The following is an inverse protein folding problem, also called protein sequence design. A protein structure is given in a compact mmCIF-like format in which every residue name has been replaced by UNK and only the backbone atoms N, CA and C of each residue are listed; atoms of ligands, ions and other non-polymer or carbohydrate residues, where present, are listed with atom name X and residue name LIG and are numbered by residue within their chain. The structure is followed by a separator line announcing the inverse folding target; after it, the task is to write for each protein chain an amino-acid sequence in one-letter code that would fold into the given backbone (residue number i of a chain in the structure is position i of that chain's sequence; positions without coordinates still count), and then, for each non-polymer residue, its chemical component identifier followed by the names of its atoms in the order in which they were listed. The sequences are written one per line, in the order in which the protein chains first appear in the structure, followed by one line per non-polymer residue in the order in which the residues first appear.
data_IF_944980746637
#
_entry.id   IF_944980746637
#
_cell.length_a   1.000
_cell.length_b   1.000
_cell.length_c   1.000
_cell.angle_alpha   90.00
_cell.angle_beta   90.00
_cell.angle_gamma   90.00
#
_symmetry.space_group_name_H-M   'P 1'
#
loop_
_entity.id
_entity.type
_entity.pdbx_description
1 polymer ?
#
# COMPACT_ATOMS: atom_id res chain seq x y z
N UNK A 1 -20.14 -6.65 -2.95
CA UNK A 1 -19.47 -6.25 -2.47
C UNK A 1 -18.46 -5.17 -2.88
N UNK A 2 -19.18 -3.91 -3.23
CA UNK A 2 -18.27 -2.76 -2.85
C UNK A 2 -18.16 -2.40 -1.92
N UNK A 3 -18.89 -2.64 -0.71
CA UNK A 3 -18.76 -2.03 0.75
C UNK A 3 -17.26 -2.93 1.65
N UNK A 4 -16.96 -4.17 1.31
CA UNK A 4 -16.13 -4.97 1.82
C UNK A 4 -14.85 -4.58 1.17
N UNK A 5 -14.85 -3.65 -0.04
CA UNK A 5 -13.48 -3.45 -0.73
C UNK A 5 -13.17 -2.23 -0.45
N UNK A 6 -14.12 -1.28 0.12
CA UNK A 6 -14.08 0.01 0.83
C UNK A 6 -12.94 0.13 2.36
N UNK A 7 -13.91 -0.85 2.94
CA UNK A 7 -13.42 -1.45 4.55
C UNK A 7 -11.69 -1.87 4.17
N UNK A 8 -11.73 -2.96 3.27
CA UNK A 8 -10.08 -3.14 3.03
C UNK A 8 -9.26 -2.09 2.59
N UNK A 9 -9.44 -1.34 2.00
CA UNK A 9 -8.66 0.01 1.48
C UNK A 9 -8.43 0.83 2.50
N UNK A 10 -9.54 1.29 3.64
CA UNK A 10 -9.04 2.12 5.07
C UNK A 10 -8.41 1.35 5.94
N UNK A 11 -8.43 -0.16 5.93
CA UNK A 11 -7.53 -0.86 6.85
C UNK A 11 -6.37 -0.74 5.93
N UNK A 12 -6.29 -0.81 5.15
CA UNK A 12 -4.91 -0.52 4.54
C UNK A 12 -4.23 0.77 4.59
N UNK A 13 -5.14 1.45 4.21
CA UNK A 13 -4.63 3.31 4.49
C UNK A 13 -3.91 3.27 6.20
N UNK A 14 -5.43 2.39 6.79
CA UNK A 14 -4.74 2.99 8.25
C UNK A 14 -3.11 2.17 8.60
N UNK A 15 -3.17 1.16 8.27
CA UNK A 15 -1.81 0.22 8.78
C UNK A 15 -0.44 0.59 8.22
N UNK A 16 -0.83 1.36 6.75
CA UNK A 16 0.27 2.21 5.92
C UNK A 16 0.82 3.08 7.06
N UNK A 17 -0.62 4.16 7.47
CA UNK A 17 0.26 5.33 8.31
C UNK A 17 0.42 5.19 9.43
N UNK A 18 -0.25 3.73 10.32
CA UNK A 18 0.46 3.60 11.75
C UNK A 18 1.68 3.26 11.31
N UNK A 19 2.47 2.55 10.68
CA UNK A 19 3.61 2.00 10.23
C UNK A 19 4.80 3.20 9.52
N UNK A 20 3.89 3.73 8.63
CA UNK A 20 4.71 4.95 8.35
C UNK A 20 4.26 5.93 8.03
N UNK A 21 3.89 6.86 9.34
CA UNK A 21 3.26 7.80 9.25
C UNK A 21 3.39 9.18 8.35
N UNK A 22 4.77 9.66 7.50
CA UNK A 22 4.85 10.10 6.45
C UNK A 22 4.49 10.04 5.15
N UNK A 23 4.46 8.69 4.96
CA UNK A 23 4.01 8.24 3.85
C UNK A 23 2.73 8.42 3.53
N UNK A 24 2.73 9.10 1.98
CA UNK A 24 1.47 9.44 0.83
C UNK A 24 0.60 8.57 0.39
N UNK A 25 -0.55 8.43 0.62
CA UNK A 25 -1.10 7.73 0.11
C UNK A 25 -1.53 8.30 -1.58
N UNK A 26 -1.27 7.87 -2.22
CA UNK A 26 -1.49 8.82 -3.95
C UNK A 26 -2.49 7.72 -4.57
N UNK A 27 -3.17 7.00 -4.35
CA UNK A 27 -4.60 6.23 -4.41
C UNK A 27 -4.23 4.98 -4.60
N UNK A 28 -5.44 4.22 -4.89
CA UNK A 28 -5.88 3.02 -4.76
C UNK A 28 -6.79 2.43 -6.05
N UNK A 29 -6.10 1.00 -6.93
CA UNK A 29 -6.64 0.99 -7.95
C UNK A 29 -7.05 -0.68 -7.96
N UNK A 30 -8.09 -1.06 -8.27
CA UNK A 30 -8.75 -2.27 -8.40
C UNK A 30 -7.84 -3.21 -9.56
N UNK A 31 -7.38 -4.36 -9.70
CA UNK A 31 -6.97 -4.82 -10.77
C UNK A 31 -7.67 -6.38 -10.80
N UNK A 32 -8.36 -6.52 -11.36
CA UNK A 32 -9.24 -7.87 -12.07
C UNK A 32 -10.28 -8.33 -11.09
N UNK A 33 -10.57 -9.20 -11.01
CA UNK A 33 -11.86 -9.47 -9.51
C UNK A 33 -11.30 -9.18 -8.22
N UNK A 34 -10.29 -9.72 -7.67
CA UNK A 34 -9.86 -9.99 -6.58
C UNK A 34 -8.37 -9.15 -6.22
N UNK A 35 -7.76 -8.22 -7.48
CA UNK A 35 -6.64 -7.32 -6.81
C UNK A 35 -6.52 -6.07 -6.51
N UNK A 36 -6.00 -5.89 -5.18
CA UNK A 36 -5.98 -4.12 -5.03
C UNK A 36 -5.04 -3.62 -4.70
N UNK A 37 -4.69 -2.37 -5.66
CA UNK A 37 -3.03 -1.85 -5.81
C UNK A 37 -2.90 -0.91 -4.92
N UNK A 38 -2.60 -0.21 -3.66
CA UNK A 38 -2.41 1.00 -2.98
C UNK A 38 -1.00 1.63 -3.56
N UNK A 39 -0.94 2.57 -3.73
CA UNK A 39 0.76 3.41 -3.93
C UNK A 39 0.73 4.02 -3.01
N UNK A 40 1.62 4.06 -2.73
CA UNK A 40 2.23 4.91 -0.87
C UNK A 40 3.33 5.75 -1.79
N UNK A 41 3.71 6.72 -1.79
CA UNK A 41 4.89 7.33 -1.94
C UNK A 41 5.83 7.52 -0.31
N UNK A 42 6.19 7.33 -0.52
CA UNK A 42 7.64 6.94 0.54
C UNK A 42 8.54 8.02 0.84
N UNK A 43 9.01 8.90 1.47
CA UNK A 43 9.28 9.65 1.98
C UNK A 43 11.04 9.11 1.28
N UNK A 44 12.36 10.16 1.03
CA UNK A 44 13.23 9.67 0.67
C UNK A 44 14.30 9.30 2.36
N UNK A 45 13.56 9.72 3.49
CA UNK A 45 14.41 9.35 5.05
C UNK A 45 14.06 8.12 5.21
N UNK A 46 12.88 7.29 4.19
CA UNK A 46 12.43 6.19 5.18
C UNK A 46 13.15 4.96 3.73
N UNK A 47 13.62 3.94 4.66
CA UNK A 47 14.38 2.69 3.78
C UNK A 47 13.21 1.86 2.97
N UNK A 48 13.56 2.11 1.76
CA UNK A 48 12.32 1.39 1.00
C UNK A 48 12.41 -0.25 1.21
N UNK A 49 12.99 -0.78 1.63
CA UNK A 49 13.53 -2.57 1.91
C UNK A 49 12.37 -2.73 3.11
N UNK A 50 12.96 -1.84 4.47
CA UNK A 50 12.08 -1.95 5.98
C UNK A 50 10.44 -1.97 5.30
N UNK A 51 10.19 -0.61 4.28
CA UNK A 51 8.72 -0.38 3.92
C UNK A 51 8.27 -1.75 3.39
N UNK A 52 9.00 -2.60 2.54
CA UNK A 52 8.57 -3.71 1.85
C UNK A 52 8.77 -5.06 2.71
N UNK A 53 9.54 -5.29 3.76
CA UNK A 53 9.55 -6.08 4.91
C UNK A 53 8.60 -6.21 5.68
N UNK A 54 7.81 -5.08 5.75
CA UNK A 54 7.02 -4.92 7.11
C UNK A 54 5.64 -4.70 6.05
N UNK A 55 5.45 -4.74 4.71
CA UNK A 55 3.75 -4.71 3.98
C UNK A 55 4.11 -5.95 3.95
N UNK A 56 4.77 -6.58 3.26
CA UNK A 56 4.55 -8.24 2.59
C UNK A 56 4.12 -8.75 3.71
N UNK A 57 4.81 -9.09 4.67
CA UNK A 57 3.19 -10.19 5.60
C UNK A 57 1.91 -9.58 5.57
N UNK A 58 1.43 -8.45 5.58
CA UNK A 58 0.13 -7.80 5.52
C UNK A 58 -0.63 -8.30 4.50
N UNK A 59 -0.07 -8.36 3.66
CA UNK A 59 -0.19 -8.66 1.67
C UNK A 59 -0.83 -10.19 1.83
N UNK A 60 0.03 -11.10 2.65
CA UNK A 60 -0.66 -12.39 2.73
C UNK A 60 -1.58 -12.76 3.54
N UNK A 61 -1.72 -12.05 4.30
CA UNK A 61 -2.58 -12.40 5.51
C UNK A 61 -4.34 -11.80 4.68
N UNK A 62 -3.82 -10.87 4.42
CA UNK A 62 -5.27 -10.12 3.69
C UNK A 62 -5.81 -11.45 2.64
N UNK A 63 -4.72 -11.74 1.93
CA UNK A 63 -5.31 -12.85 0.80
C UNK A 63 -5.41 -13.99 1.37
N UNK A 64 -5.63 -14.44 2.43
CA UNK A 64 -5.88 -15.80 3.35
C UNK A 64 -6.87 -15.06 3.78
N UNK A 65 -7.71 -13.95 4.04
CA UNK A 65 -8.79 -13.45 4.98
C UNK A 65 -9.66 -13.34 4.84
N UNK A 66 -9.51 -12.43 3.20
CA UNK A 66 -10.37 -11.50 2.15
C UNK A 66 -10.67 -12.42 1.13
N UNK A 67 -9.51 -13.05 0.39
CA UNK A 67 -9.80 -13.41 -1.08
C UNK A 67 -8.94 -12.28 -2.03
N UNK A 68 -8.63 -11.14 -1.43
CA UNK A 68 -8.17 -10.22 -1.88
C UNK A 68 -6.51 -10.25 -2.21
N UNK A 69 -5.84 -9.63 -3.32
CA UNK A 69 -4.39 -9.60 -3.14
C UNK A 69 -4.21 -8.28 -3.58
N UNK A 70 -3.39 -8.22 -2.50
CA UNK A 70 -3.13 -6.42 -2.13
C UNK A 70 -1.96 -6.46 -2.50
N UNK A 71 -1.53 -5.69 -3.38
CA UNK A 71 0.01 -4.83 -3.60
C UNK A 71 0.28 -3.68 -2.79
N UNK A 72 1.42 -3.41 -2.01
CA UNK A 72 1.51 -2.16 -1.79
C UNK A 72 2.90 -1.70 -2.55
N UNK A 73 2.44 -0.90 -3.45
CA UNK A 73 3.75 -0.54 -4.30
C UNK A 73 4.20 0.92 -3.94
N UNK A 74 5.41 1.25 -3.70
CA UNK A 74 6.03 2.14 -3.11
C UNK A 74 6.61 3.38 -4.25
N UNK A 75 6.20 4.52 -4.13
CA UNK A 75 6.82 4.68 -5.26
C UNK A 75 7.19 5.97 -4.47
N UNK A 76 8.95 6.12 -5.02
CA UNK A 76 9.88 7.14 -4.40
C UNK A 76 10.28 8.38 -5.26
N UNK A 77 9.71 9.40 -5.00
CA UNK A 77 10.01 10.74 -5.78
C UNK A 77 11.46 10.64 -5.89
N UNK A 78 11.68 10.68 -7.47
CA UNK A 78 13.03 10.98 -7.77
C UNK A 78 13.06 12.26 -7.55
N UNK A 79 14.17 12.50 -6.95
CA UNK A 79 14.59 13.84 -6.52
C UNK A 79 15.30 14.50 -7.98
N UNK A 80 15.59 14.01 -8.97
CA UNK A 80 16.32 14.01 -10.17
C UNK A 80 15.60 14.65 -11.26
N UNK A 81 14.32 14.79 -11.28
CA UNK A 81 13.20 15.39 -12.18
C UNK A 81 12.98 16.70 -11.96
N UNK A 82 13.85 17.90 -11.46
CA UNK A 82 13.84 19.06 -11.23
C UNK A 82 15.46 19.89 -11.39
N UNK A 83 16.01 19.38 -12.34
CA UNK A 83 16.91 19.74 -12.98
C UNK A 83 16.85 20.62 -13.81
#
# INVERSE_FOLDING_TARGET
MRYKLKELVQELERLVKESFPEAIIEGCWERGEKSVALCVEIPPSQDLYEFVEKMAPWSIETLERTGYLVYVLPNQRDSSVNS
#
